data_IF_419158909497
#
_entry.id   IF_419158909497
#
_cell.length_a   1.000
_cell.length_b   1.000
_cell.length_c   1.000
_cell.angle_alpha   90.00
_cell.angle_beta   90.00
_cell.angle_gamma   90.00
#
_symmetry.space_group_name_H-M   'P 1'
#
loop_
_entity.id
_entity.type
_entity.pdbx_description
1 polymer ?
#
# COMPACT_ATOMS: atom_id res chain seq x y z
N UNK A 1 3.81 -29.91 7.36
CA UNK A 1 2.56 -29.21 7.62
C UNK A 1 2.04 -27.83 6.59
N UNK A 2 1.20 -27.91 5.99
CA UNK A 2 0.68 -26.96 5.27
C UNK A 2 0.33 -25.86 6.61
N UNK A 3 1.58 -24.69 6.96
CA UNK A 3 1.20 -23.53 7.99
C UNK A 3 0.55 -22.92 6.76
N UNK A 4 -0.55 -22.32 6.97
CA UNK A 4 -1.49 -21.36 6.92
C UNK A 4 -2.22 -20.57 8.14
N UNK A 5 -1.61 -18.91 7.26
CA UNK A 5 -1.88 -17.89 7.95
C UNK A 5 -3.37 -18.02 8.42
N UNK A 6 -3.51 -17.49 9.43
CA UNK A 6 -5.34 -17.38 9.93
C UNK A 6 -5.20 -16.28 9.74
N UNK A 7 -5.88 -15.23 8.72
CA UNK A 7 -6.04 -13.99 8.49
C UNK A 7 -7.67 -13.55 9.23
N UNK A 8 -8.31 -14.68 9.88
CA UNK A 8 -9.56 -14.50 10.83
C UNK A 8 -9.27 -13.67 12.13
N UNK A 9 -7.96 -13.75 12.74
CA UNK A 9 -7.67 -12.67 13.50
C UNK A 9 -7.61 -11.44 13.28
N UNK A 10 -7.70 -10.95 12.19
CA UNK A 10 -7.73 -9.68 11.62
C UNK A 10 -9.66 -9.25 10.93
N UNK A 11 -10.21 -9.78 10.88
CA UNK A 11 -11.43 -10.08 10.30
C UNK A 11 -12.05 -11.45 9.27
N UNK A 12 -12.95 -11.89 10.41
CA UNK A 12 -13.40 -12.89 9.91
C UNK A 12 -14.15 -13.60 8.36
N UNK A 13 -13.98 -12.27 7.95
CA UNK A 13 -14.52 -12.21 6.12
C UNK A 13 -14.53 -11.37 5.30
N UNK A 14 -14.13 -11.13 4.15
CA UNK A 14 -13.76 -10.10 3.03
C UNK A 14 -15.43 -9.05 2.98
N UNK A 15 -16.79 -9.57 3.82
CA UNK A 15 -17.49 -8.66 3.96
C UNK A 15 -17.53 -7.72 5.05
N UNK A 16 -16.71 -8.72 6.48
CA UNK A 16 -16.40 -7.83 7.30
C UNK A 16 -15.42 -6.37 7.16
N UNK A 17 -14.14 -6.84 6.58
CA UNK A 17 -13.17 -6.49 6.24
C UNK A 17 -14.25 -4.84 5.44
N UNK A 18 -14.91 -4.86 4.15
CA UNK A 18 -15.73 -4.02 3.24
C UNK A 18 -16.10 -3.25 3.91
N UNK A 19 -17.07 -3.90 5.60
CA UNK A 19 -17.87 -3.13 5.86
C UNK A 19 -17.22 -2.38 6.65
N UNK A 20 -15.68 -2.64 7.02
CA UNK A 20 -14.94 -1.43 7.92
C UNK A 20 -13.81 -0.62 7.36
N UNK A 21 -13.91 -1.17 6.17
CA UNK A 21 -13.42 0.16 5.23
C UNK A 21 -14.93 1.24 4.66
N UNK A 22 -15.92 0.77 4.69
CA UNK A 22 -16.96 2.00 4.42
C UNK A 22 -17.13 3.05 5.90
N UNK A 23 -17.08 2.57 6.46
CA UNK A 23 -16.96 3.15 8.55
C UNK A 23 -15.83 4.01 8.56
N UNK A 24 -14.79 3.49 7.55
CA UNK A 24 -13.38 4.22 7.66
C UNK A 24 -14.00 5.15 6.56
N UNK A 25 -14.32 5.26 5.59
CA UNK A 25 -14.30 6.22 4.56
C UNK A 25 -15.55 7.48 4.84
N UNK A 26 -16.46 6.87 5.58
CA UNK A 26 -17.42 7.42 6.17
C UNK A 26 -16.69 8.48 6.94
N UNK A 27 -16.07 8.01 8.22
CA UNK A 27 -15.62 8.97 9.38
C UNK A 27 -14.17 9.61 9.00
N UNK A 28 -13.42 9.53 7.80
CA UNK A 28 -12.61 9.89 7.39
C UNK A 28 -13.41 11.61 6.15
N UNK A 29 -14.56 11.10 5.64
CA UNK A 29 -15.42 11.97 5.18
C UNK A 29 -15.69 13.35 6.18
N UNK A 30 -16.47 12.66 7.73
CA UNK A 30 -16.67 13.44 8.43
C UNK A 30 -15.49 14.12 8.89
N UNK A 31 -14.11 13.77 9.17
CA UNK A 31 -12.96 14.39 9.77
C UNK A 31 -12.82 15.89 8.41
N UNK A 32 -12.81 15.57 7.72
CA UNK A 32 -12.56 16.33 6.42
C UNK A 32 -13.60 17.57 6.38
N UNK A 33 -15.25 17.58 6.16
CA UNK A 33 -15.97 18.57 6.18
C UNK A 33 -15.75 19.34 7.96
N UNK A 34 -15.44 18.39 8.86
CA UNK A 34 -15.45 19.11 10.21
C UNK A 34 -14.36 20.24 10.44
N UNK A 35 -12.69 19.82 10.03
CA UNK A 35 -11.70 20.35 9.54
C UNK A 35 -11.15 21.24 8.64
N UNK A 36 -11.79 20.67 7.36
CA UNK A 36 -11.15 21.25 6.46
C UNK A 36 -11.79 22.96 6.38
N UNK A 37 -10.21 24.09 6.40
CA UNK A 37 -10.86 25.35 6.08
C UNK A 37 -11.15 26.24 7.56
N UNK A 38 -10.25 25.13 8.81
CA UNK A 38 -10.51 25.60 10.06
C UNK A 38 -9.20 25.50 11.08
N UNK A 39 -8.41 24.41 10.54
CA UNK A 39 -7.16 24.30 10.74
C UNK A 39 -6.45 25.04 11.44
N UNK A 40 -6.37 26.63 10.73
CA UNK A 40 -5.53 28.14 11.65
C UNK A 40 -6.48 28.27 13.37
N UNK A 41 -7.39 28.12 12.99
CA UNK A 41 -8.00 28.23 14.43
C UNK A 41 -7.97 27.58 15.84
N UNK A 42 -7.73 26.14 15.39
CA UNK A 42 -7.34 25.33 16.54
C UNK A 42 -6.56 25.80 17.40
N UNK A 43 -6.69 25.38 18.92
CA UNK A 43 -5.73 25.36 20.18
C UNK A 43 -5.14 23.99 20.07
N UNK A 44 -3.98 24.26 21.17
CA UNK A 44 -3.18 22.56 21.34
C UNK A 44 -4.03 21.33 21.67
N UNK A 45 -5.29 21.89 22.44
CA UNK A 45 -6.42 20.65 22.92
C UNK A 45 -7.06 20.21 21.92
N UNK A 46 -7.68 21.21 20.66
CA UNK A 46 -8.28 20.85 19.69
C UNK A 46 -7.32 19.70 18.71
N UNK A 47 -6.25 20.59 18.62
CA UNK A 47 -4.84 19.52 17.40
C UNK A 47 -4.79 18.73 18.04
N UNK A 48 -4.45 17.91 19.63
CA UNK A 48 -4.46 17.14 20.14
C UNK A 48 -5.61 15.94 19.73
N UNK A 49 -6.77 16.40 19.87
CA UNK A 49 -7.90 15.76 19.54
C UNK A 49 -8.21 15.16 18.31
N UNK A 50 -7.74 16.08 17.33
CA UNK A 50 -7.69 15.96 15.28
C UNK A 50 -6.40 14.91 15.62
N UNK A 51 -5.58 15.04 16.23
CA UNK A 51 -4.43 14.20 15.89
C UNK A 51 -4.71 12.41 16.36
N UNK A 52 -5.61 12.31 17.39
CA UNK A 52 -5.69 11.51 17.85
C UNK A 52 -6.92 10.46 16.85
N UNK A 53 -7.93 11.23 16.24
CA UNK A 53 -8.71 10.99 15.53
C UNK A 53 -8.17 10.74 13.83
N UNK A 54 -7.18 11.29 13.70
CA UNK A 54 -6.25 10.71 12.62
C UNK A 54 -5.54 9.79 12.69
N UNK A 55 -4.99 9.62 13.43
CA UNK A 55 -4.08 8.02 13.74
C UNK A 55 -5.14 7.10 13.91
N UNK A 56 -6.61 7.00 14.41
CA UNK A 56 -7.39 5.98 14.84
C UNK A 56 -8.21 5.89 13.44
N UNK A 57 -8.29 7.03 12.45
CA UNK A 57 -8.23 6.45 11.25
C UNK A 57 -7.29 5.64 10.48
N UNK A 58 -6.38 5.92 10.53
CA UNK A 58 -4.76 5.40 9.55
C UNK A 58 -4.35 4.40 10.44
N UNK A 59 -4.98 3.69 11.67
CA UNK A 59 -5.18 2.09 12.28
C UNK A 59 -6.07 1.36 11.46
N UNK A 60 -7.29 2.25 11.56
CA UNK A 60 -8.53 1.52 11.13
C UNK A 60 -8.39 1.40 9.40
N UNK A 61 -7.89 2.16 8.61
CA UNK A 61 -7.86 1.74 7.71
C UNK A 61 -6.62 0.80 7.41
N UNK A 62 -5.30 1.09 7.94
CA UNK A 62 -4.57 0.14 7.83
C UNK A 62 -4.76 -1.54 7.65
N UNK A 63 -5.12 -1.45 8.91
CA UNK A 63 -6.16 -2.79 9.26
C UNK A 63 -6.78 -4.01 8.32
N UNK A 64 -7.29 -2.86 7.66
CA UNK A 64 -8.26 -3.36 5.97
C UNK A 64 -7.26 -3.51 5.20
N UNK A 65 -6.53 -2.37 5.03
CA UNK A 65 -5.50 -2.38 3.67
C UNK A 65 -4.29 -3.64 3.66
N UNK A 66 -4.29 -4.27 5.27
CA UNK A 66 -3.21 -5.35 5.38
C UNK A 66 -3.87 -6.74 5.07
N UNK A 67 -5.31 -6.46 5.97
CA UNK A 67 -6.13 -7.93 5.06
C UNK A 67 -5.84 -8.26 4.19
N UNK A 68 -6.23 -7.70 3.54
CA UNK A 68 -6.97 -7.03 2.05
C UNK A 68 -5.44 -7.87 1.12
N UNK A 69 -4.32 -7.22 1.36
CA UNK A 69 -2.96 -7.25 1.10
C UNK A 69 -2.56 -8.80 0.95
N UNK A 70 -2.28 -9.72 2.75
CA UNK A 70 -1.92 -10.72 3.18
C UNK A 70 -3.02 -11.82 2.29
N UNK A 71 -4.29 -11.60 2.45
CA UNK A 71 -5.26 -12.43 1.60
C UNK A 71 -4.86 -12.48 0.13
N UNK A 72 -4.47 -11.28 -0.49
CA UNK A 72 -4.19 -11.45 -2.03
C UNK A 72 -2.71 -12.30 -2.27
N UNK A 73 -2.12 -11.58 -1.21
CA UNK A 73 -0.72 -12.77 -1.19
C UNK A 73 -0.73 -14.30 -0.90
N UNK A 74 -2.22 -14.61 -0.39
CA UNK A 74 -2.00 -16.04 -0.01
C UNK A 74 -2.54 -17.28 -1.69
N UNK A 75 -3.19 -15.93 -2.19
CA UNK A 75 -3.57 -16.58 -3.54
C UNK A 75 -3.90 -15.37 -4.89
N UNK A 76 -2.55 -15.34 -5.30
CA UNK A 76 -3.18 -14.09 -6.25
C UNK A 76 -3.43 -14.33 -7.64
N UNK A 77 -3.28 -15.69 -8.19
CA UNK A 77 -4.56 -16.22 -8.97
C UNK A 77 -6.25 -16.05 -9.32
N UNK A 78 -6.51 -16.06 -7.74
CA UNK A 78 -8.48 -15.85 -7.50
C UNK A 78 -8.16 -14.70 -7.77
N UNK A 79 -9.46 -14.37 -9.01
CA UNK A 79 -10.09 -13.26 -9.65
C UNK A 79 -10.92 -12.31 -8.10
N UNK A 80 -11.48 -13.10 -7.06
CA UNK A 80 -12.50 -12.71 -6.30
C UNK A 80 -11.44 -11.81 -5.13
N UNK A 81 -10.45 -12.62 -5.25
CA UNK A 81 -9.58 -12.13 -3.81
C UNK A 81 -8.65 -10.79 -4.61
N UNK A 82 -8.69 -10.99 -5.97
CA UNK A 82 -7.73 -9.56 -6.76
C UNK A 82 -8.54 -8.62 -6.37
N UNK A 83 -10.17 -9.04 -7.18
CA UNK A 83 -11.01 -7.52 -7.35
C UNK A 83 -11.61 -6.77 -5.95
N UNK A 84 -11.19 -7.51 -4.69
CA UNK A 84 -11.53 -7.35 -3.54
C UNK A 84 -10.47 -6.33 -3.24
N UNK A 85 -8.79 -7.27 -3.10
CA UNK A 85 -7.42 -6.23 -2.93
C UNK A 85 -7.76 -4.84 -3.91
N UNK A 86 -8.04 -5.10 -4.69
CA UNK A 86 -7.89 -3.60 -6.11
C UNK A 86 -9.30 -2.69 -5.15
N UNK A 87 -10.78 -2.79 -5.44
CA UNK A 87 -11.46 -2.38 -4.31
C UNK A 87 -10.84 -1.45 -3.35
N UNK A 88 -10.20 -2.91 -2.25
CA UNK A 88 -9.38 -1.47 -1.09
C UNK A 88 -8.21 -0.97 -0.68
N UNK A 89 -7.42 -1.05 -2.29
CA UNK A 89 -6.29 0.20 -2.85
C UNK A 89 -6.98 1.29 -3.26
N UNK A 90 -8.35 1.20 -3.97
CA UNK A 90 -9.10 2.49 -4.81
C UNK A 90 -9.50 3.14 -3.36
N UNK A 91 -9.97 2.42 -2.72
CA UNK A 91 -10.39 3.13 -1.05
C UNK A 91 -9.64 3.76 -0.32
N UNK A 92 -8.72 3.51 -0.41
CA UNK A 92 -7.39 4.06 0.63
C UNK A 92 -6.55 4.92 -0.53
N UNK A 93 -6.76 4.94 -1.44
CA UNK A 93 -5.79 6.17 -2.34
C UNK A 93 -7.01 7.32 -1.93
N UNK A 94 -8.85 7.05 -2.33
CA UNK A 94 -9.29 8.25 -1.66
C UNK A 94 -9.13 8.72 -0.66
N UNK A 95 -9.14 7.49 0.46
CA UNK A 95 -8.75 8.04 1.95
C UNK A 95 -7.63 9.00 2.20
N UNK A 96 -6.31 8.43 1.88
CA UNK A 96 -4.85 9.58 1.86
C UNK A 96 -5.91 11.00 0.59
N UNK A 97 -6.20 11.00 -0.49
CA UNK A 97 -6.45 12.03 -0.90
C UNK A 97 -7.49 13.21 0.33
N UNK A 98 -8.54 12.56 0.96
CA UNK A 98 -9.27 13.19 1.61
C UNK A 98 -8.21 13.90 2.78
N UNK A 99 -7.22 13.23 3.07
CA UNK A 99 -6.51 13.62 4.44
C UNK A 99 -5.22 14.66 3.99
N UNK A 100 -5.09 15.00 2.84
CA UNK A 100 -4.12 15.71 2.35
C UNK A 100 -3.94 16.84 3.27
N UNK A 101 -5.00 17.70 2.94
CA UNK A 101 -4.91 18.74 3.51
C UNK A 101 -4.95 19.00 5.21
N UNK A 102 -4.88 17.86 5.48
CA UNK A 102 -4.77 17.90 7.36
C UNK A 102 -3.24 17.58 7.20
N UNK A 103 -2.81 16.73 6.80
CA UNK A 103 -1.09 16.59 6.71
C UNK A 103 -0.26 17.74 6.10
N UNK A 104 -0.72 18.09 5.08
CA UNK A 104 0.02 19.25 4.67
C UNK A 104 0.03 20.58 5.91
N UNK A 105 -1.26 20.45 6.25
CA UNK A 105 -1.30 21.71 7.51
C UNK A 105 0.18 21.47 8.56
N UNK A 106 -0.37 19.98 9.36
CA UNK A 106 0.81 19.50 10.23
C UNK A 106 1.89 19.69 10.17
N UNK A 107 2.55 19.91 8.42
CA UNK A 107 3.77 20.15 8.20
C UNK A 107 4.24 21.28 8.59
N UNK A 108 2.97 22.39 7.64
CA UNK A 108 3.01 23.65 7.45
C UNK A 108 2.75 24.79 8.73
N UNK A 109 1.35 24.64 9.12
CA UNK A 109 0.66 24.92 10.13
C UNK A 109 1.04 26.42 10.73
N UNK A 110 1.14 27.22 10.78
CA UNK A 110 1.79 28.42 11.69
C UNK A 110 1.38 28.48 13.29
N UNK A 111 0.29 28.03 13.97
CA UNK A 111 -0.38 27.92 14.80
C UNK A 111 -0.08 26.23 15.80
N UNK A 112 0.60 25.41 15.07
CA UNK A 112 1.23 24.53 15.67
C UNK A 112 2.28 24.94 16.69
N UNK A 113 2.36 24.89 18.04
CA UNK A 113 2.79 25.07 18.89
C UNK A 113 3.70 23.87 19.21
N UNK A 114 4.59 23.28 18.99
CA UNK A 114 5.36 22.29 19.33
C UNK A 114 5.77 22.23 20.87
N UNK A 115 6.00 23.17 21.26
CA UNK A 115 6.56 23.14 22.85
C UNK A 115 5.56 22.62 23.65
N UNK A 116 4.00 23.31 23.52
CA UNK A 116 2.96 23.08 23.69
C UNK A 116 2.52 21.66 24.06
N UNK A 117 2.53 21.24 22.66
CA UNK A 117 2.22 19.63 22.20
C UNK A 117 3.15 18.98 22.69
N UNK A 118 4.30 19.45 22.95
CA UNK A 118 5.11 18.30 23.55
C UNK A 118 4.46 17.93 25.47
N UNK A 119 3.84 18.55 25.68
CA UNK A 119 3.17 18.14 27.28
C UNK A 119 2.00 17.58 26.96
N UNK A 120 1.06 17.66 25.92
CA UNK A 120 0.04 16.46 25.83
C UNK A 120 0.10 15.33 25.04
N UNK A 121 1.25 15.56 23.84
CA UNK A 121 0.79 14.52 23.12
C UNK A 121 1.91 13.53 23.76
N UNK A 122 1.33 11.94 23.31
CA UNK A 122 2.24 10.82 23.36
C UNK A 122 3.82 11.04 22.99
N UNK A 123 4.97 10.20 23.50
CA UNK A 123 5.89 11.14 23.17
C UNK A 123 6.25 10.47 21.18
N UNK A 124 5.42 9.35 21.23
CA UNK A 124 5.73 8.89 19.95
C UNK A 124 5.21 9.75 18.65
N UNK A 125 3.60 10.20 19.18
CA UNK A 125 3.12 11.13 18.12
C UNK A 125 3.95 12.68 18.29
N UNK A 126 4.57 12.94 18.98
CA UNK A 126 5.06 14.16 19.31
C UNK A 126 6.26 13.99 18.26
N UNK A 127 7.63 12.84 18.18
CA UNK A 127 8.49 12.78 18.12
C UNK A 127 8.36 12.37 16.11
N UNK A 128 6.96 11.64 15.99
CA UNK A 128 6.33 12.07 14.19
C UNK A 128 6.07 13.38 13.88
N UNK A 129 5.59 14.05 14.43
CA UNK A 129 4.88 15.33 14.14
C UNK A 129 6.30 16.57 14.17
N UNK A 130 7.22 16.33 14.99
CA UNK A 130 8.17 17.23 14.78
C UNK A 130 9.37 16.94 13.81
N UNK A 131 8.93 15.47 13.38
CA UNK A 131 10.45 15.07 11.96
C UNK A 131 9.36 14.99 10.55
N UNK A 132 7.97 15.64 10.97
CA UNK A 132 7.18 15.66 9.67
C UNK A 132 7.10 17.32 9.43
N UNK A 133 7.63 17.89 9.75
CA UNK A 133 7.69 19.03 9.94
C UNK A 133 8.75 19.94 9.98
N UNK A 134 10.05 18.62 9.44
CA UNK A 134 10.97 19.19 8.68
C UNK A 134 11.07 19.29 7.17
N UNK A 135 9.77 18.48 6.60
CA UNK A 135 9.49 18.32 5.16
C UNK A 135 8.48 20.10 5.09
N UNK A 136 8.70 20.72 5.86
CA UNK A 136 7.88 22.30 5.13
C UNK A 136 8.22 23.04 4.20
N UNK A 137 9.31 23.20 4.00
CA UNK A 137 10.12 23.75 3.01
C UNK A 137 9.64 22.67 1.31
N UNK A 138 9.96 21.84 1.61
CA UNK A 138 9.47 20.40 0.78
C UNK A 138 8.11 20.36 0.11
N UNK A 139 7.07 20.62 1.19
CA UNK A 139 5.66 20.60 0.63
C UNK A 139 5.18 21.38 -0.33
N UNK A 140 4.08 21.09 -1.20
CA UNK A 140 4.08 21.14 -2.41
C UNK A 140 2.44 21.33 -2.34
N UNK A 141 1.99 22.34 -3.25
CA UNK A 141 0.18 22.41 -3.28
C UNK A 141 -0.73 21.30 -3.11
N UNK A 142 -1.74 21.42 -2.10
CA UNK A 142 -2.14 20.25 -1.81
C UNK A 142 -3.19 19.68 -2.96
N UNK A 143 -3.43 20.36 -4.20
CA UNK A 143 -4.52 20.09 -5.22
C UNK A 143 -3.21 19.27 -6.18
N UNK A 144 -2.05 20.09 -6.35
CA UNK A 144 -1.11 19.05 -7.02
C UNK A 144 -0.17 17.77 -6.07
N UNK A 145 -0.35 17.93 -4.91
CA UNK A 145 -0.22 16.41 -4.26
C UNK A 145 -1.26 15.33 -4.68
N UNK A 146 -2.51 16.01 -4.71
CA UNK A 146 -3.62 14.88 -4.89
C UNK A 146 -3.35 14.51 -6.61
N UNK A 147 -2.91 15.22 -7.25
CA UNK A 147 -2.66 14.93 -8.50
C UNK A 147 -1.13 13.61 -8.92
N UNK A 148 -0.60 13.84 -7.77
CA UNK A 148 0.40 13.21 -7.30
C UNK A 148 0.34 11.57 -7.15
N UNK A 149 -0.68 11.73 -6.36
CA UNK A 149 -1.50 10.43 -5.74
C UNK A 149 -2.26 9.73 -6.92
N UNK A 150 -2.73 10.71 -7.55
CA UNK A 150 -3.68 9.40 -8.77
C UNK A 150 -2.47 8.55 -10.01
N UNK A 151 -1.78 9.89 -10.07
CA UNK A 151 -0.54 8.96 -10.79
C UNK A 151 0.40 7.89 -9.97
N UNK A 152 0.67 7.98 -8.57
CA UNK A 152 0.76 6.89 -7.88
C UNK A 152 0.19 5.64 -7.83
N UNK A 153 -1.56 5.80 -7.80
CA UNK A 153 -2.21 4.77 -8.22
C UNK A 153 -1.99 4.11 -9.23
N UNK A 154 -1.92 4.73 -10.44
CA UNK A 154 -1.58 3.85 -11.87
C UNK A 154 -0.28 2.78 -11.84
N UNK A 155 0.87 3.62 -11.09
CA UNK A 155 1.90 2.54 -10.75
C UNK A 155 1.57 1.00 -9.96
N UNK A 156 0.84 1.09 -8.80
CA UNK A 156 0.52 -0.16 -8.35
C UNK A 156 -0.42 -1.11 -9.14
N UNK A 157 -0.53 -0.55 -10.60
CA UNK A 157 -1.46 -1.53 -11.27
C UNK A 157 -0.29 -2.08 -12.30
N UNK A 158 0.96 -1.75 -12.41
CA UNK A 158 2.19 -2.43 -13.25
C UNK A 158 2.44 -3.09 -12.23
N UNK A 159 2.67 -2.83 -11.11
CA UNK A 159 3.45 -4.01 -9.98
C UNK A 159 2.48 -5.17 -9.81
N UNK A 160 1.17 -4.95 -9.46
CA UNK A 160 0.41 -6.09 -9.86
C UNK A 160 0.37 -6.85 -11.32
N UNK A 161 0.61 -6.29 -11.98
CA UNK A 161 0.84 -7.10 -13.56
C UNK A 161 1.64 -7.83 -13.39
N UNK A 162 2.80 -7.38 -13.13
CA UNK A 162 3.87 -8.22 -12.88
C UNK A 162 4.22 -9.07 -11.78
N UNK A 163 3.45 -9.23 -11.08
CA UNK A 163 3.18 -9.95 -9.81
C UNK A 163 2.09 -11.70 -10.28
N UNK A 164 0.49 -11.14 -10.85
CA UNK A 164 -0.04 -11.67 -11.35
C UNK A 164 0.51 -12.49 -12.54
N UNK A 165 1.60 -11.91 -13.16
CA UNK A 165 2.09 -12.65 -14.63
C UNK A 165 3.21 -13.69 -14.31
N UNK A 166 3.87 -13.02 -12.77
CA UNK A 166 5.02 -14.34 -12.32
C UNK A 166 4.47 -15.36 -11.72
N UNK A 167 2.54 -15.41 -10.88
CA UNK A 167 1.80 -16.26 -10.40
C UNK A 167 1.12 -17.25 -11.18
N UNK A 168 1.10 -16.51 -12.20
CA UNK A 168 0.63 -17.75 -13.56
C UNK A 168 1.33 -18.64 -14.07
N UNK A 169 3.10 -18.16 -14.22
CA UNK A 169 3.80 -19.01 -14.40
C UNK A 169 3.88 -20.50 -13.79
N UNK A 170 4.30 -21.15 -14.96
CA UNK A 170 4.03 -22.89 -14.74
C UNK A 170 5.29 -23.24 -15.45
N UNK A 171 6.59 -24.21 -14.91
CA UNK A 171 7.89 -24.69 -14.92
C UNK A 171 7.62 -26.04 -15.08
N UNK A 172 7.58 -26.49 -16.34
CA UNK A 172 7.53 -28.12 -16.95
C UNK A 172 9.30 -28.34 -16.68
N UNK A 173 9.46 -29.34 -15.59
CA UNK A 173 10.47 -29.94 -15.71
C UNK A 173 10.29 -31.52 -15.46
N UNK A 174 11.07 -32.52 -15.80
CA UNK A 174 10.82 -33.50 -16.14
C UNK A 174 9.48 -33.99 -15.96
N UNK A 175 8.71 -33.75 -16.69
CA UNK A 175 7.58 -33.79 -16.88
C UNK A 175 6.27 -33.12 -15.93
N UNK A 176 6.96 -32.68 -14.92
CA UNK A 176 6.18 -32.02 -13.69
C UNK A 176 6.19 -30.86 -14.03
N UNK A 177 4.98 -30.00 -13.32
CA UNK A 177 5.09 -28.93 -13.49
C UNK A 177 5.11 -28.18 -11.50
N UNK A 178 5.95 -27.45 -11.59
CA UNK A 178 6.31 -26.62 -10.68
C UNK A 178 5.66 -25.22 -10.78
N UNK A 179 5.39 -24.98 -9.60
CA UNK A 179 5.63 -23.14 -9.14
C UNK A 179 6.33 -22.35 -9.12
N UNK A 180 7.11 -20.98 -9.50
CA UNK A 180 8.17 -20.36 -9.35
C UNK A 180 9.06 -20.84 -8.52
N UNK A 181 8.56 -20.67 -6.48
CA UNK A 181 9.42 -21.13 -6.11
C UNK A 181 9.86 -22.18 -5.91
N UNK A 182 9.41 -23.32 -5.87
CA UNK A 182 9.63 -24.63 -6.58
C UNK A 182 10.61 -24.85 -7.00
N UNK A 183 10.37 -24.26 -8.82
CA UNK A 183 11.60 -24.22 -9.57
C UNK A 183 12.57 -23.28 -9.65
N UNK A 184 12.81 -22.65 -8.36
CA UNK A 184 13.94 -21.98 -7.78
C UNK A 184 14.35 -22.72 -7.25
N UNK A 185 13.71 -23.25 -5.92
CA UNK A 185 14.50 -24.17 -4.94
C UNK A 185 15.39 -25.09 -5.39
N UNK A 186 15.02 -25.81 -6.61
CA UNK A 186 15.75 -27.51 -7.68
C UNK A 186 16.78 -26.81 -8.00
N UNK A 187 16.99 -25.54 -8.07
CA UNK A 187 19.02 -24.69 -8.35
C UNK A 187 19.27 -25.18 -7.29
N UNK A 188 19.00 -25.59 -6.38
CA UNK A 188 19.69 -25.86 -5.05
C UNK A 188 19.87 -27.41 -4.82
N UNK A 189 19.18 -28.05 -5.76
CA UNK A 189 19.51 -29.77 -5.65
C UNK A 189 20.97 -29.87 -5.62
N UNK A 190 21.76 -30.98 -5.50
CA UNK A 190 22.65 -31.72 -5.56
C UNK A 190 22.70 -32.33 -7.18
N UNK A 191 22.06 -32.59 -7.87
CA UNK A 191 21.77 -33.28 -9.11
C UNK A 191 22.47 -32.12 -9.92
N UNK A 192 23.58 -32.18 -10.50
CA UNK A 192 23.60 -31.15 -11.51
C UNK A 192 23.02 -31.21 -12.74
N UNK A 193 22.48 -32.23 -13.41
CA UNK A 193 21.32 -32.39 -14.51
C UNK A 193 20.00 -31.80 -14.20
N UNK A 194 19.54 -32.20 -12.74
CA UNK A 194 18.24 -31.04 -12.66
C UNK A 194 18.51 -29.67 -12.27
N UNK A 195 19.66 -29.26 -11.89
CA UNK A 195 19.72 -27.58 -11.94
C UNK A 195 19.80 -27.33 -13.39
N UNK A 196 20.36 -28.16 -14.46
CA UNK A 196 20.63 -27.44 -15.68
C UNK A 196 19.12 -27.66 -16.18
N UNK A 197 18.39 -28.45 -16.51
CA UNK A 197 16.93 -28.43 -16.58
C UNK A 197 16.56 -27.49 -16.21
N UNK A 198 16.60 -27.38 -14.65
CA UNK A 198 15.88 -26.15 -14.08
C UNK A 198 16.17 -25.21 -14.82
N UNK A 199 17.31 -24.42 -15.04
CA UNK A 199 17.72 -23.64 -15.45
C UNK A 199 17.27 -23.06 -16.74
N UNK A 200 17.24 -24.05 -17.56
CA UNK A 200 16.59 -24.21 -19.26
C UNK A 200 15.15 -23.92 -18.62
N UNK A 201 14.37 -24.57 -18.20
CA UNK A 201 12.90 -24.68 -17.89
C UNK A 201 12.71 -23.21 -17.46
N UNK A 202 12.97 -22.39 -16.80
CA UNK A 202 12.95 -21.17 -15.91
C UNK A 202 13.35 -20.19 -17.31
N UNK A 203 14.63 -20.13 -18.14
CA UNK A 203 14.84 -19.20 -19.25
C UNK A 203 13.59 -19.19 -20.05
N UNK A 204 13.25 -20.48 -20.09
CA UNK A 204 12.49 -21.11 -21.56
C UNK A 204 11.02 -20.00 -20.69
N UNK A 205 10.46 -20.02 -20.09
CA UNK A 205 9.31 -19.33 -19.57
C UNK A 205 9.41 -18.15 -19.43
N UNK A 206 10.17 -17.58 -18.86
CA UNK A 206 10.68 -16.08 -18.70
C UNK A 206 10.73 -15.50 -19.78
N UNK A 207 11.24 -16.10 -20.97
CA UNK A 207 11.53 -15.66 -21.95
C UNK A 207 10.34 -15.07 -22.75
N UNK A 208 9.04 -16.30 -22.31
CA UNK A 208 7.60 -15.97 -23.38
C UNK A 208 7.12 -14.90 -22.63
N UNK A 209 7.49 -14.22 -21.54
CA UNK A 209 7.33 -12.76 -20.90
C UNK A 209 8.12 -11.63 -21.29
N UNK A 210 8.81 -11.68 -21.74
CA UNK A 210 10.09 -10.90 -22.42
C UNK A 210 9.64 -9.51 -22.39
N UNK A 211 8.83 -9.38 -23.57
CA UNK A 211 7.78 -8.31 -23.83
C UNK A 211 6.79 -7.61 -22.94
N UNK A 212 6.08 -8.37 -22.47
CA UNK A 212 5.53 -8.26 -20.99
C UNK A 212 6.02 -7.39 -19.85
N UNK A 213 7.18 -8.03 -19.26
CA UNK A 213 8.07 -7.38 -18.55
C UNK A 213 9.14 -6.44 -19.35
N UNK A 214 9.34 -5.95 -19.92
CA UNK A 214 9.83 -4.43 -20.70
C UNK A 214 8.86 -3.95 -20.53
N UNK A 215 7.62 -4.02 -21.02
CA UNK A 215 6.33 -3.18 -21.23
C UNK A 215 6.10 -2.49 -19.69
N UNK A 216 6.34 -3.43 -18.55
CA UNK A 216 5.96 -2.67 -17.24
C UNK A 216 7.28 -1.77 -16.70
N UNK A 217 8.80 -2.35 -17.21
CA UNK A 217 9.57 -1.76 -17.03
C UNK A 217 9.27 -0.56 -17.15
N UNK A 218 9.22 -0.49 -18.67
CA UNK A 218 9.54 1.08 -19.24
C UNK A 218 8.37 1.58 -18.71
N UNK A 219 7.22 1.79 -18.56
CA UNK A 219 6.14 2.28 -17.60
C UNK A 219 6.59 2.72 -16.30
N UNK A 220 7.29 1.97 -15.88
CA UNK A 220 7.60 2.22 -14.32
C UNK A 220 8.32 3.18 -14.61
N UNK A 221 9.40 3.25 -15.23
CA UNK A 221 10.84 4.15 -15.35
C UNK A 221 9.75 5.48 -16.22
N UNK A 222 8.87 5.22 -17.11
CA UNK A 222 8.40 6.73 -17.71
C UNK A 222 7.46 7.30 -16.49
N UNK A 223 6.60 6.69 -15.45
CA UNK A 223 6.20 7.29 -14.14
C UNK A 223 7.26 7.90 -13.54
N UNK A 224 8.37 7.84 -12.85
CA UNK A 224 9.61 8.00 -12.32
C UNK A 224 10.25 9.02 -13.10
N UNK A 225 10.00 9.55 -14.60
CA UNK A 225 10.80 10.55 -15.00
C UNK A 225 9.74 11.70 -14.83
N UNK A 226 8.65 11.95 -14.82
CA UNK A 226 7.55 12.51 -14.39
C UNK A 226 7.71 13.25 -13.05
N UNK A 227 8.05 12.28 -12.09
CA UNK A 227 7.98 12.71 -10.68
C UNK A 227 9.69 13.74 -10.49
N UNK A 228 10.31 13.54 -11.55
CA UNK A 228 11.61 14.31 -11.29
C UNK A 228 11.65 15.84 -12.24
#
# INVERSE_FOLDING_TARGET
>A
MNEHWNLNVVFASKTEAKKAMNKVMRKTSEFQRFYNGRLDKLGTKAIEIALDYYTELLIEAGKVNDYAYLLHSTNLNDGNISAFYQNVCDKISSFDKQLVFFVNWLKTGENINLEELKSVLPLGTFVWLKELRRFKDHTIDSEIQRLFEDVNSVEQYWIRLYDETRAAMSFKINGHKYSEGDALSLLNSSNPELRLLTGKALAKEYGKQRSTYALIYNALMRSRQIDN
#
